data_IF_306780783387
#
_entry.id   IF_306780783387
#
_cell.length_a   1.000
_cell.length_b   1.000
_cell.length_c   1.000
_cell.angle_alpha   90.00
_cell.angle_beta   90.00
_cell.angle_gamma   90.00
#
_symmetry.space_group_name_H-M   'P 1'
#
loop_
_entity.id
_entity.type
_entity.pdbx_description
1 polymer ?
#
# COMPACT_ATOMS: atom_id res chain seq x y z
N UNK A 1 -0.60 36.87 -61.09
CA UNK A 1 -0.96 35.25 -61.90
C UNK A 1 -1.48 34.24 -61.23
N UNK A 2 -2.74 34.54 -61.34
CA UNK A 2 -3.86 33.43 -62.02
C UNK A 2 -4.26 32.24 -60.67
N UNK A 3 -4.81 31.52 -60.79
CA UNK A 3 -6.07 31.43 -61.29
C UNK A 3 -7.15 30.82 -60.51
N UNK A 4 -8.53 31.29 -60.37
CA UNK A 4 -9.65 30.85 -59.95
C UNK A 4 -9.92 29.04 -60.53
N UNK A 5 -10.55 28.56 -59.94
CA UNK A 5 -11.33 27.39 -60.34
C UNK A 5 -10.66 25.58 -60.78
N UNK A 6 -11.85 24.94 -60.65
CA UNK A 6 -13.13 24.54 -59.38
C UNK A 6 -13.30 23.34 -59.24
N UNK A 7 -14.17 22.96 -58.10
CA UNK A 7 -14.62 21.93 -57.57
C UNK A 7 -15.80 21.03 -58.80
N UNK A 8 -15.08 20.06 -59.39
CA UNK A 8 -15.88 19.01 -59.80
C UNK A 8 -16.41 17.98 -58.84
N UNK A 9 -17.93 17.91 -58.72
CA UNK A 9 -18.97 16.98 -57.94
C UNK A 9 -18.65 15.54 -58.93
N UNK A 10 -17.62 14.73 -58.21
CA UNK A 10 -18.57 13.03 -58.32
C UNK A 10 -19.43 12.56 -57.49
N UNK A 11 -20.91 12.40 -57.84
CA UNK A 11 -21.52 11.86 -57.12
C UNK A 11 -21.31 10.33 -57.36
N UNK A 12 -20.72 9.51 -56.06
CA UNK A 12 -20.96 8.05 -56.40
C UNK A 12 -21.81 7.46 -55.12
N UNK A 13 -23.31 7.46 -55.67
CA UNK A 13 -24.01 7.17 -55.17
C UNK A 13 -23.99 5.11 -54.57
N UNK A 14 -23.95 5.23 -53.68
CA UNK A 14 -23.79 3.89 -52.78
C UNK A 14 -25.09 3.50 -51.87
N UNK A 15 -26.09 2.81 -52.86
CA UNK A 15 -27.37 2.35 -52.19
C UNK A 15 -26.69 1.82 -50.79
N UNK A 16 -27.43 1.89 -49.41
CA UNK A 16 -27.57 1.90 -48.44
C UNK A 16 -28.87 0.52 -48.34
N UNK A 17 -28.30 -0.97 -48.81
CA UNK A 17 -29.49 -1.50 -48.39
C UNK A 17 -29.19 -2.14 -46.81
N UNK A 18 -30.11 -1.30 -46.03
CA UNK A 18 -30.30 -1.29 -44.58
C UNK A 18 -30.54 -2.80 -44.88
N UNK A 19 -29.45 -3.67 -43.98
CA UNK A 19 -29.78 -5.03 -43.71
C UNK A 19 -30.31 -4.87 -42.07
N UNK A 20 -31.63 -6.26 -42.12
CA UNK A 20 -32.35 -6.43 -41.00
C UNK A 20 -31.26 -5.91 -39.71
N UNK A 21 -32.35 -5.46 -39.09
CA UNK A 21 -31.58 -5.16 -37.35
C UNK A 21 -31.32 -6.60 -36.32
N UNK A 22 -30.36 -6.21 -35.80
CA UNK A 22 -29.60 -7.58 -35.12
C UNK A 22 -30.91 -8.14 -34.16
N UNK A 23 -30.70 -9.37 -34.15
CA UNK A 23 -32.22 -10.13 -32.79
C UNK A 23 -31.75 -9.41 -31.83
N UNK A 24 -32.63 -9.09 -30.90
CA UNK A 24 -32.87 -8.73 -29.36
C UNK A 24 -31.86 -9.97 -28.54
N UNK A 25 -31.00 -9.53 -27.61
CA UNK A 25 -30.12 -10.59 -26.90
C UNK A 25 -31.25 -11.71 -26.49
N UNK A 26 -31.10 -13.02 -26.43
CA UNK A 26 -31.38 -13.98 -26.18
C UNK A 26 -31.15 -13.85 -24.64
N UNK A 27 -32.47 -14.21 -23.96
CA UNK A 27 -32.32 -14.57 -22.00
C UNK A 27 -31.36 -15.52 -22.04
N UNK A 28 -30.04 -14.90 -21.52
CA UNK A 28 -29.62 -15.97 -21.05
C UNK A 28 -29.88 -17.07 -20.14
N UNK A 29 -29.94 -18.17 -20.85
CA UNK A 29 -30.67 -19.32 -19.90
C UNK A 29 -29.65 -18.96 -18.61
N UNK A 30 -30.58 -19.08 -17.50
CA UNK A 30 -29.80 -19.68 -16.36
C UNK A 30 -29.65 -20.79 -16.22
N UNK A 31 -28.44 -21.17 -16.81
CA UNK A 31 -27.96 -22.30 -16.62
C UNK A 31 -27.41 -22.50 -14.62
N UNK A 32 -28.17 -23.64 -14.25
CA UNK A 32 -28.08 -24.09 -13.03
C UNK A 32 -27.06 -25.20 -13.18
N UNK A 33 -25.66 -23.94 -13.70
CA UNK A 33 -24.42 -25.14 -13.62
C UNK A 33 -24.32 -25.29 -11.89
N UNK A 34 -23.60 -26.28 -11.36
CA UNK A 34 -22.72 -26.02 -10.46
C UNK A 34 -22.14 -24.68 -10.12
N UNK A 35 -22.86 -23.91 -9.38
CA UNK A 35 -21.84 -22.63 -8.62
C UNK A 35 -21.09 -23.50 -8.03
N UNK A 36 -19.89 -23.77 -8.33
CA UNK A 36 -18.36 -24.06 -7.39
C UNK A 36 -18.31 -22.84 -6.48
N UNK A 37 -19.34 -22.78 -5.69
CA UNK A 37 -18.87 -21.96 -4.53
C UNK A 37 -17.47 -22.11 -4.09
N UNK A 38 -16.51 -21.28 -4.51
CA UNK A 38 -15.78 -21.25 -3.70
C UNK A 38 -15.68 -21.05 -2.37
N UNK A 39 -15.40 -21.98 -1.38
CA UNK A 39 -16.49 -21.97 -0.10
C UNK A 39 -16.18 -20.56 0.63
N UNK A 40 -16.83 -19.73 0.61
CA UNK A 40 -16.86 -18.16 1.05
C UNK A 40 -16.24 -18.74 2.75
N UNK A 41 -15.23 -18.10 2.98
CA UNK A 41 -15.10 -18.02 4.04
C UNK A 41 -15.95 -17.71 5.30
N UNK A 42 -16.30 -18.60 6.10
CA UNK A 42 -17.01 -18.48 7.53
C UNK A 42 -17.51 -17.15 8.07
N UNK A 43 -18.60 -16.34 7.90
CA UNK A 43 -18.85 -14.89 8.71
C UNK A 43 -18.25 -14.49 9.63
N UNK A 44 -18.16 -15.53 10.73
CA UNK A 44 -17.81 -15.38 11.84
C UNK A 44 -16.25 -16.03 11.76
N UNK A 45 -15.82 -16.52 11.32
CA UNK A 45 -14.27 -16.87 11.12
C UNK A 45 -13.50 -15.37 10.83
N UNK A 46 -14.15 -14.75 9.52
CA UNK A 46 -13.84 -13.38 9.15
C UNK A 46 -13.83 -12.24 9.96
N UNK A 47 -14.94 -12.53 10.83
CA UNK A 47 -15.30 -11.27 12.44
C UNK A 47 -13.98 -11.22 13.48
N UNK A 48 -13.84 -12.56 13.47
CA UNK A 48 -12.80 -13.30 14.17
C UNK A 48 -11.55 -12.45 13.83
N UNK A 49 -10.90 -12.60 12.47
CA UNK A 49 -9.60 -12.86 12.57
C UNK A 49 -9.54 -11.20 12.12
N UNK A 50 -10.37 -10.10 11.85
CA UNK A 50 -10.43 -8.83 11.92
C UNK A 50 -10.22 -8.40 13.19
N UNK A 51 -11.45 -9.03 14.64
CA UNK A 51 -10.77 -8.42 15.45
C UNK A 51 -9.86 -8.52 16.18
N UNK A 52 -9.11 -9.57 15.87
CA UNK A 52 -8.21 -10.17 16.55
C UNK A 52 -6.87 -9.24 15.96
N UNK A 53 -6.90 -9.02 14.42
CA UNK A 53 -5.77 -8.43 13.82
C UNK A 53 -5.62 -7.14 13.33
N UNK A 54 -7.02 -6.39 13.12
CA UNK A 54 -7.24 -5.24 12.80
C UNK A 54 -7.40 -4.88 10.93
N UNK A 55 -6.56 -5.87 10.01
CA UNK A 55 -6.46 -5.51 9.33
C UNK A 55 -8.15 -5.52 8.37
N UNK A 56 -8.13 -4.95 7.10
CA UNK A 56 -9.05 -4.91 6.53
C UNK A 56 -10.08 -5.96 6.50
N UNK A 57 -11.51 -6.12 6.04
CA UNK A 57 -12.15 -7.34 5.62
C UNK A 57 -11.86 -7.78 4.33
N UNK A 58 -11.49 -7.28 2.97
CA UNK A 58 -10.78 -7.65 2.52
C UNK A 58 -9.78 -8.51 1.98
N UNK A 59 -8.59 -8.19 3.03
CA UNK A 59 -7.53 -8.68 3.01
C UNK A 59 -7.48 -9.73 4.29
N UNK A 60 -8.52 -10.10 5.16
CA UNK A 60 -8.97 -10.81 6.15
C UNK A 60 -9.74 -12.16 4.87
N UNK A 61 -10.55 -11.80 4.18
CA UNK A 61 -11.22 -12.64 3.53
C UNK A 61 -10.23 -13.44 2.72
N UNK A 62 -9.45 -12.61 1.70
CA UNK A 62 -7.95 -13.42 0.86
C UNK A 62 -7.23 -14.08 1.73
N UNK A 63 -6.90 -13.61 3.33
CA UNK A 63 -5.69 -14.94 4.12
C UNK A 63 -6.83 -15.98 4.35
N UNK A 64 -8.05 -15.85 4.85
CA UNK A 64 -9.07 -17.21 4.83
C UNK A 64 -8.89 -17.93 3.97
N UNK A 65 -9.01 -17.31 2.64
CA UNK A 65 -9.28 -17.84 0.81
C UNK A 65 -7.79 -18.81 0.71
N UNK A 66 -6.66 -18.36 1.45
CA UNK A 66 -5.38 -18.92 0.93
C UNK A 66 -4.69 -19.67 1.54
N UNK A 67 -5.38 -19.73 3.04
CA UNK A 67 -5.08 -20.76 3.94
C UNK A 67 -6.49 -21.75 4.49
N UNK A 68 -7.06 -21.59 3.74
CA UNK A 68 -8.22 -23.16 3.91
C UNK A 68 -9.51 -22.81 4.65
N UNK A 69 -9.29 -21.39 5.57
CA UNK A 69 -10.37 -21.38 6.52
C UNK A 69 -9.89 -21.24 8.21
N UNK A 70 -8.23 -21.59 8.03
CA UNK A 70 -7.40 -21.42 9.43
C UNK A 70 -7.07 -20.38 9.68
N UNK A 71 -7.37 -20.02 10.77
CA UNK A 71 -7.05 -18.74 11.74
C UNK A 71 -5.38 -18.25 12.08
N UNK A 72 -5.16 -19.20 12.32
CA UNK A 72 -3.99 -19.43 13.00
C UNK A 72 -2.56 -18.69 11.25
N UNK A 73 -2.99 -19.68 10.59
CA UNK A 73 -2.03 -19.62 9.14
C UNK A 73 -3.06 -18.50 8.67
N UNK A 74 -4.15 -17.76 8.33
CA UNK A 74 -4.00 -16.84 8.02
C UNK A 74 -3.60 -15.11 8.74
N UNK A 75 -3.38 -15.36 9.76
CA UNK A 75 -2.82 -14.68 11.05
C UNK A 75 -1.70 -14.48 10.13
N UNK A 76 -0.71 -15.56 10.17
CA UNK A 76 0.71 -15.64 9.65
C UNK A 76 0.73 -14.85 8.51
N UNK A 77 -0.02 -15.64 7.29
CA UNK A 77 0.07 -15.19 5.96
C UNK A 77 -0.36 -13.56 6.09
N UNK A 78 -1.50 -12.88 6.99
CA UNK A 78 -1.54 -11.01 6.95
C UNK A 78 -0.29 -10.56 7.83
N UNK A 79 -0.12 -11.03 8.31
CA UNK A 79 1.33 -10.28 8.79
C UNK A 79 2.10 -10.54 7.30
N UNK A 80 2.55 -11.32 7.13
CA UNK A 80 3.79 -11.38 5.63
C UNK A 80 3.08 -10.47 4.81
N UNK A 81 1.81 -10.80 4.07
CA UNK A 81 1.59 -9.67 3.15
C UNK A 81 1.39 -7.84 3.61
N UNK A 82 0.78 -7.78 4.79
CA UNK A 82 1.27 -6.25 5.10
C UNK A 82 2.69 -5.92 5.03
N UNK A 83 3.51 -6.70 5.44
CA UNK A 83 4.82 -5.58 5.01
C UNK A 83 5.07 -5.63 2.93
N UNK A 84 4.53 -6.10 2.75
CA UNK A 84 4.82 -6.44 0.95
C UNK A 84 4.28 -5.50 0.56
N UNK A 85 2.60 -5.13 0.88
CA UNK A 85 1.25 -4.03 0.64
C UNK A 85 1.89 -3.03 0.93
N UNK A 86 2.59 -2.97 2.62
CA UNK A 86 3.35 -1.61 2.77
C UNK A 86 4.00 -1.10 1.68
N UNK A 87 5.00 -1.59 1.13
CA UNK A 87 6.27 -0.85 0.10
C UNK A 87 5.40 -0.46 -0.98
N UNK A 88 4.39 -1.39 -1.53
CA UNK A 88 3.84 -0.67 -2.57
C UNK A 88 3.10 0.40 -2.54
N UNK A 89 1.89 0.34 -1.50
CA UNK A 89 1.23 1.78 -1.02
C UNK A 89 2.04 2.77 -0.45
N UNK A 90 3.29 2.68 0.26
CA UNK A 90 4.50 3.74 0.48
C UNK A 90 4.53 4.48 -1.19
N UNK A 91 4.81 3.32 -1.89
CA UNK A 91 5.69 4.13 -3.56
C UNK A 91 4.40 4.83 -3.88
N UNK A 92 2.81 4.16 -3.74
CA UNK A 92 1.83 5.24 -4.59
C UNK A 92 1.75 6.38 -4.12
N UNK A 93 2.07 6.33 -2.79
CA UNK A 93 1.15 7.36 -1.59
C UNK A 93 2.99 8.47 -1.66
N UNK A 94 3.88 7.76 -2.25
CA UNK A 94 4.86 8.94 -2.47
C UNK A 94 4.77 10.38 -3.62
N UNK A 95 5.09 11.34 -3.10
CA UNK A 95 5.09 12.68 -3.62
C UNK A 95 3.98 13.76 -3.26
N UNK A 96 2.70 13.00 -2.27
CA UNK A 96 1.99 13.83 -1.78
C UNK A 96 2.72 14.44 -0.38
N UNK A 97 2.02 15.54 -0.36
CA UNK A 97 2.16 16.80 0.67
C UNK A 97 2.05 16.51 1.93
N UNK A 98 2.89 16.67 3.13
CA UNK A 98 2.74 15.84 4.33
C UNK A 98 3.23 16.96 5.33
N UNK A 99 2.62 17.97 5.57
CA UNK A 99 3.07 18.90 6.20
C UNK A 99 2.57 18.94 7.94
N UNK A 100 1.59 18.18 7.95
CA UNK A 100 1.37 17.38 9.99
C UNK A 100 2.42 16.61 10.36
N UNK A 101 2.17 16.08 11.19
CA UNK A 101 3.31 15.11 12.02
C UNK A 101 3.55 15.43 13.39
N UNK A 102 4.36 14.61 13.99
CA UNK A 102 4.85 15.04 15.24
C UNK A 102 6.53 14.89 14.97
N UNK A 103 6.78 15.55 16.43
CA UNK A 103 8.58 16.05 16.74
C UNK A 103 8.26 14.82 18.08
N UNK A 104 9.33 13.49 17.94
CA UNK A 104 9.78 12.81 18.98
C UNK A 104 11.71 13.56 19.75
N UNK A 105 10.92 13.46 20.78
CA UNK A 105 11.90 13.84 22.09
C UNK A 105 12.74 12.43 22.65
N UNK A 106 13.65 12.05 22.61
CA UNK A 106 14.17 10.95 23.35
C UNK A 106 15.44 11.19 24.02
N UNK A 107 15.48 10.79 25.27
CA UNK A 107 16.47 10.86 25.87
C UNK A 107 16.99 9.76 27.06
N UNK A 108 18.28 8.96 26.89
CA UNK A 108 18.49 8.16 27.57
C UNK A 108 20.26 8.59 27.93
N UNK A 109 19.94 8.90 28.97
CA UNK A 109 21.58 9.40 29.89
C UNK A 109 22.06 10.50 29.32
N UNK A 110 22.99 10.70 28.78
CA UNK A 110 23.79 11.43 27.95
C UNK A 110 23.36 11.92 26.62
N UNK A 111 22.72 11.12 26.23
CA UNK A 111 22.20 10.81 24.61
C UNK A 111 20.80 11.25 24.59
N UNK A 112 20.52 12.36 23.40
CA UNK A 112 18.90 13.01 23.23
C UNK A 112 19.09 12.96 22.11
N UNK A 113 17.58 12.11 21.04
CA UNK A 113 17.94 12.44 19.91
C UNK A 113 16.39 13.21 19.36
N UNK A 114 16.41 14.00 18.39
CA UNK A 114 15.43 14.62 18.14
C UNK A 114 15.11 14.50 17.05
N UNK A 115 14.08 13.82 16.68
CA UNK A 115 13.20 13.37 15.19
C UNK A 115 11.80 13.73 14.81
N UNK A 116 11.49 14.12 13.45
CA UNK A 116 10.51 14.72 13.04
C UNK A 116 9.85 13.73 11.86
N UNK A 117 8.56 13.48 12.12
CA UNK A 117 8.10 12.16 11.17
C UNK A 117 6.74 12.76 10.88
N UNK A 118 6.83 13.14 9.63
CA UNK A 118 5.38 14.13 8.77
C UNK A 118 4.62 13.12 8.63
N UNK A 119 3.12 13.38 8.28
CA UNK A 119 2.11 12.49 7.92
C UNK A 119 1.25 13.71 7.33
N UNK A 120 -0.04 12.89 6.68
CA UNK A 120 -0.90 14.21 5.40
C UNK A 120 -1.62 14.90 6.18
N UNK A 121 -2.06 14.41 7.37
CA UNK A 121 -3.57 15.03 8.12
C UNK A 121 -2.76 14.58 9.67
N UNK A 122 -3.65 15.70 10.14
CA UNK A 122 -3.51 15.77 11.79
C UNK A 122 -4.31 14.87 12.76
N UNK A 123 -5.21 13.94 12.11
CA UNK A 123 -5.99 12.90 12.89
C UNK A 123 -4.98 11.56 12.58
N UNK A 124 -4.16 11.90 11.49
CA UNK A 124 -3.02 10.36 12.11
C UNK A 124 -2.14 10.54 13.13
N UNK A 125 -1.27 11.66 13.15
CA UNK A 125 -0.29 12.65 14.19
C UNK A 125 -0.86 11.69 15.90
N UNK A 126 -2.21 12.23 15.38
CA UNK A 126 -2.49 11.75 16.89
C UNK A 126 -3.29 10.36 17.28
N UNK A 127 -3.03 9.39 16.30
CA UNK A 127 -2.94 7.72 16.36
C UNK A 127 -2.21 7.79 17.18
N UNK A 128 -2.48 6.56 18.13
CA UNK A 128 -1.49 5.69 19.10
C UNK A 128 -0.41 5.09 18.45
N UNK A 129 -1.15 4.65 16.73
CA UNK A 129 -0.26 3.66 15.68
C UNK A 129 0.94 4.48 14.93
N UNK A 130 0.28 5.83 15.23
CA UNK A 130 1.34 7.09 14.22
C UNK A 130 2.58 7.35 15.84
N UNK A 131 2.12 7.59 16.63
CA UNK A 131 2.97 7.75 18.33
C UNK A 131 3.64 6.55 18.38
N UNK A 132 3.41 5.43 18.58
CA UNK A 132 4.22 4.20 18.16
C UNK A 132 5.09 4.07 17.56
N UNK A 133 4.95 4.52 15.76
CA UNK A 133 6.00 4.37 14.96
C UNK A 133 6.99 5.47 15.12
N UNK A 134 6.78 6.66 15.64
CA UNK A 134 7.84 7.67 16.12
C UNK A 134 8.50 7.36 16.95
N UNK A 135 8.17 6.59 18.03
CA UNK A 135 8.62 6.32 19.17
C UNK A 135 9.91 5.13 18.69
N UNK A 136 9.83 4.31 17.97
CA UNK A 136 10.53 3.36 17.11
C UNK A 136 11.45 3.83 16.41
N UNK A 137 11.46 4.60 15.96
CA UNK A 137 12.59 6.01 14.99
C UNK A 137 13.00 6.26 15.72
N UNK A 138 12.78 7.09 16.89
CA UNK A 138 13.56 7.76 17.74
C UNK A 138 14.65 6.42 18.44
N UNK A 139 13.62 5.70 18.85
CA UNK A 139 14.87 4.46 19.38
C UNK A 139 15.48 3.84 18.39
N UNK A 140 15.27 3.72 17.49
CA UNK A 140 16.44 3.43 16.42
C UNK A 140 17.34 4.16 16.19
N UNK A 141 16.81 5.55 15.80
CA UNK A 141 17.94 6.59 16.03
C UNK A 141 19.17 6.71 17.18
N UNK A 142 18.59 6.64 18.44
CA UNK A 142 19.17 6.72 19.77
C UNK A 142 20.59 5.68 19.73
N UNK A 143 20.07 4.19 19.59
CA UNK A 143 20.63 3.31 19.01
C UNK A 143 21.60 3.57 18.04
N UNK A 144 21.63 3.92 16.98
CA UNK A 144 22.31 4.13 16.35
C UNK A 144 23.58 5.20 16.33
N UNK A 145 23.03 6.05 17.20
CA UNK A 145 24.18 7.19 17.69
C UNK A 145 24.89 6.70 18.77
N UNK A 146 24.44 5.70 19.57
CA UNK A 146 25.29 5.18 21.03
C UNK A 146 26.19 4.41 20.17
N UNK A 147 26.03 3.57 19.02
CA UNK A 147 26.98 2.77 18.26
C UNK A 147 27.70 2.88 17.44
N UNK A 148 28.03 4.32 17.05
CA UNK A 148 28.77 5.17 16.82
C UNK A 148 29.58 6.30 17.67
N UNK A 149 29.50 6.30 18.47
CA UNK A 149 30.06 6.58 19.89
C UNK A 149 30.85 5.40 19.96
N UNK A 150 30.70 4.22 20.43
CA UNK A 150 31.41 3.06 20.58
C UNK A 150 32.55 2.65 19.55
N UNK A 151 32.24 3.20 18.76
CA UNK A 151 33.31 2.80 16.99
C UNK A 151 34.34 4.29 17.51
N UNK A 152 33.97 5.54 17.71
CA UNK A 152 34.68 6.28 18.11
C UNK A 152 35.93 6.38 19.32
N UNK A 153 35.20 6.13 20.10
CA UNK A 153 36.23 5.41 21.41
C UNK A 153 36.86 4.64 21.35
N UNK A 154 37.33 3.09 20.20
CA UNK A 154 37.15 2.34 20.02
C UNK A 154 38.81 2.57 18.83
N UNK A 155 38.14 3.48 17.94
CA UNK A 155 39.89 4.19 17.05
C UNK A 155 40.73 4.98 18.20
N UNK A 156 41.79 4.09 18.85
CA UNK A 156 43.09 4.54 19.02
C UNK A 156 43.87 5.46 18.11
N UNK A 157 44.36 6.54 17.99
CA UNK A 157 44.79 7.15 17.11
C UNK A 157 46.75 6.37 17.32
N UNK A 158 46.87 5.36 16.58
CA UNK A 158 48.64 5.00 16.92
C UNK A 158 49.20 6.09 17.19
N UNK A 159 49.96 5.75 18.31
CA UNK A 159 50.93 7.23 18.76
C UNK A 159 51.95 7.18 17.91
N UNK A 160 52.73 7.43 16.93
CA UNK A 160 53.37 7.64 15.92
C UNK A 160 54.77 8.49 16.62
N UNK A 161 54.91 9.07 17.72
CA UNK A 161 56.14 9.52 18.70
C UNK A 161 57.10 8.48 18.21
N UNK A 162 58.19 9.04 17.16
CA UNK A 162 59.41 8.30 16.25
C UNK A 162 60.12 8.71 17.63
N UNK A 163 61.05 7.45 17.93
CA UNK A 163 62.18 7.69 18.36
C UNK A 163 63.68 8.84 17.46
#
# INVERSE_FOLDING_TARGET
MSLLRPWRLFAAARGCSAGPPPPPPRPRPFHAGPWLWSSAPSKDALVKLRRRTGYSFVNCKKALEACGGDLKQAESWLHKQAQKEGWSRAAKLHGRKTKEGLIGLLQDGNATVLVEVNCETDFVSRNLKFQQLVQQVALGTLLHCQNLKDQLSTYSKGNWEKT
#
